data_IF_270826123034
#
_entry.id   IF_270826123034
#
_cell.length_a   1.000
_cell.length_b   1.000
_cell.length_c   1.000
_cell.angle_alpha   90.00
_cell.angle_beta   90.00
_cell.angle_gamma   90.00
#
_symmetry.space_group_name_H-M   'P 1'
#
loop_
_entity.id
_entity.type
_entity.pdbx_description
1 polymer ?
#
# COMPACT_ATOMS: atom_id res chain seq x y z
N UNK A 1 24.92 36.94 -25.59
CA UNK A 1 23.23 36.11 -25.78
C UNK A 1 24.08 34.75 -25.84
N UNK A 2 23.41 33.84 -25.15
CA UNK A 2 23.59 32.74 -25.07
C UNK A 2 22.74 32.24 -24.28
N UNK A 3 21.20 31.78 -25.36
CA UNK A 3 20.01 31.09 -24.75
C UNK A 3 20.60 29.77 -24.06
N UNK A 4 20.49 29.44 -22.72
CA UNK A 4 20.44 28.04 -22.34
C UNK A 4 19.46 27.19 -22.81
N UNK A 5 18.95 26.95 -24.13
CA UNK A 5 18.22 25.37 -23.85
C UNK A 5 18.41 24.66 -22.97
N UNK A 6 17.71 24.98 -21.99
CA UNK A 6 17.35 23.83 -20.78
C UNK A 6 16.52 22.75 -21.76
N UNK A 7 17.32 21.50 -21.51
CA UNK A 7 16.95 20.31 -21.99
C UNK A 7 14.90 20.15 -21.25
N UNK A 8 13.86 20.46 -21.95
CA UNK A 8 12.53 20.19 -21.43
C UNK A 8 12.52 18.06 -21.44
N UNK A 9 12.97 17.83 -20.75
CA UNK A 9 12.41 16.50 -20.41
C UNK A 9 10.91 16.53 -20.69
N UNK A 10 10.11 15.55 -21.22
CA UNK A 10 8.73 15.40 -21.00
C UNK A 10 8.49 15.13 -19.46
N UNK A 11 7.16 15.37 -18.79
CA UNK A 11 7.02 15.36 -17.57
C UNK A 11 6.76 13.64 -16.88
N UNK A 12 6.86 12.72 -18.48
CA UNK A 12 7.30 12.13 -17.81
C UNK A 12 8.12 11.09 -17.45
N UNK A 13 9.13 11.68 -18.16
CA UNK A 13 10.83 11.51 -18.18
C UNK A 13 11.14 11.77 -16.62
N UNK A 14 10.63 13.21 -16.17
CA UNK A 14 11.33 13.28 -14.92
C UNK A 14 10.80 12.66 -14.02
N UNK A 15 9.66 12.14 -14.29
CA UNK A 15 8.26 11.01 -13.05
C UNK A 15 9.27 9.45 -12.67
N UNK A 16 9.50 9.20 -14.08
CA UNK A 16 10.83 8.26 -13.91
C UNK A 16 12.15 8.56 -13.65
N UNK A 17 12.51 9.48 -13.71
CA UNK A 17 13.84 9.95 -12.61
C UNK A 17 13.68 10.14 -11.05
N UNK A 18 12.67 10.60 -10.75
CA UNK A 18 12.12 10.52 -9.84
C UNK A 18 11.95 9.42 -9.18
N UNK A 19 10.97 8.36 -9.51
CA UNK A 19 10.93 7.01 -9.49
C UNK A 19 12.42 6.40 -8.77
N UNK A 20 13.07 6.79 -9.86
CA UNK A 20 14.73 6.08 -9.42
C UNK A 20 15.02 6.31 -8.28
N UNK A 21 15.04 7.52 -8.20
CA UNK A 21 15.39 8.65 -6.98
C UNK A 21 15.05 7.68 -5.40
N UNK A 22 13.68 7.99 -5.51
CA UNK A 22 13.06 7.11 -4.02
C UNK A 22 13.17 6.04 -4.13
N UNK A 23 13.39 5.04 -4.80
CA UNK A 23 14.32 3.53 -4.73
C UNK A 23 15.21 3.74 -4.35
N UNK A 24 16.28 4.51 -5.11
CA UNK A 24 17.79 3.91 -4.34
C UNK A 24 17.59 5.16 -2.87
N UNK A 25 17.07 5.70 -2.57
CA UNK A 25 16.67 6.34 -1.05
C UNK A 25 15.47 5.20 -0.41
N UNK A 26 16.02 3.96 -0.65
CA UNK A 26 15.23 2.57 -0.17
C UNK A 26 13.88 2.70 -0.18
N UNK A 27 12.91 3.95 -0.38
CA UNK A 27 11.22 3.32 -0.49
C UNK A 27 10.73 2.51 -0.90
N UNK A 28 9.98 1.86 -0.91
CA UNK A 28 9.04 0.83 -0.97
C UNK A 28 8.09 0.96 -2.37
N UNK A 29 8.19 -0.36 -3.29
CA UNK A 29 7.86 -0.22 -4.54
C UNK A 29 6.40 0.55 -4.29
N UNK A 30 5.66 0.28 -3.55
CA UNK A 30 4.21 0.30 -3.48
C UNK A 30 4.16 2.49 -2.83
N UNK A 31 5.77 2.79 -2.17
CA UNK A 31 5.72 4.11 -2.22
C UNK A 31 6.19 5.27 -2.92
N UNK A 32 6.77 4.02 -4.11
CA UNK A 32 6.83 4.91 -5.19
C UNK A 32 5.91 4.74 -6.36
N UNK A 33 5.46 4.17 -6.48
CA UNK A 33 4.13 4.11 -7.50
C UNK A 33 3.25 5.23 -6.64
N UNK A 34 2.81 5.18 -5.32
CA UNK A 34 1.80 6.35 -5.24
C UNK A 34 2.55 7.55 -5.22
N UNK A 35 3.19 8.03 -4.87
CA UNK A 35 4.24 8.96 -5.11
C UNK A 35 3.97 9.71 -6.97
N UNK A 36 5.02 8.82 -7.61
CA UNK A 36 4.41 8.88 -9.13
C UNK A 36 3.22 9.74 -10.04
N UNK A 37 2.18 8.53 -8.77
CA UNK A 37 0.65 8.64 -9.31
C UNK A 37 0.83 10.14 -8.64
N UNK A 38 1.06 10.36 -7.74
CA UNK A 38 0.49 11.89 -7.36
C UNK A 38 0.59 12.82 -8.20
N UNK A 39 2.47 12.74 -8.43
CA UNK A 39 3.02 13.95 -9.92
C UNK A 39 2.18 13.79 -11.01
N UNK A 40 2.01 12.59 -11.46
CA UNK A 40 0.74 12.11 -13.00
C UNK A 40 -0.14 12.99 -12.71
N UNK A 41 -1.14 12.83 -11.56
CA UNK A 41 -2.26 13.50 -11.23
C UNK A 41 -2.53 15.09 -11.01
N UNK A 42 -1.31 15.68 -10.87
CA UNK A 42 -0.90 16.61 -10.36
C UNK A 42 -0.83 17.28 -11.99
N UNK A 43 0.11 17.06 -12.79
CA UNK A 43 0.57 17.13 -14.36
C UNK A 43 -0.83 17.30 -15.34
N UNK A 44 -1.89 16.68 -14.86
CA UNK A 44 -2.88 16.14 -15.61
C UNK A 44 -3.79 17.60 -16.25
N UNK A 45 -3.68 18.91 -15.04
CA UNK A 45 -4.16 19.63 -15.03
C UNK A 45 -3.26 20.69 -14.74
N UNK A 46 -2.19 21.02 -14.69
CA UNK A 46 -1.13 22.01 -14.15
C UNK A 46 0.45 21.84 -14.92
N UNK A 47 0.41 22.60 -15.61
CA UNK A 47 1.63 22.65 -16.35
C UNK A 47 3.04 22.87 -15.67
N UNK A 48 2.72 23.79 -15.02
CA UNK A 48 4.09 24.46 -14.38
C UNK A 48 4.27 23.87 -12.86
N UNK A 49 5.33 23.74 -12.03
CA UNK A 49 5.43 23.59 -11.12
C UNK A 49 5.29 24.56 -9.75
N UNK A 50 4.66 25.16 -9.73
CA UNK A 50 4.55 27.07 -9.00
C UNK A 50 4.23 26.54 -7.49
N UNK A 51 3.83 27.48 -6.25
CA UNK A 51 3.29 27.77 -5.24
C UNK A 51 1.78 28.14 -5.22
N UNK A 52 1.27 28.49 -6.40
CA UNK A 52 -0.35 28.82 -6.48
C UNK A 52 -0.51 27.70 -7.23
N UNK A 53 0.29 26.96 -8.38
CA UNK A 53 -0.29 25.72 -8.91
C UNK A 53 -0.64 24.37 -8.07
N UNK A 54 0.73 24.44 -6.82
CA UNK A 54 0.32 23.44 -6.06
C UNK A 54 -0.79 23.57 -5.14
N UNK A 55 -1.21 25.38 -4.46
CA UNK A 55 -2.27 25.37 -3.48
C UNK A 55 -3.64 24.73 -4.71
N UNK A 56 -4.07 25.30 -5.76
CA UNK A 56 -4.86 24.99 -6.57
C UNK A 56 -5.32 23.54 -6.62
N UNK A 57 -4.36 22.62 -6.98
CA UNK A 57 -3.80 20.84 -6.64
C UNK A 57 -4.67 20.59 -5.63
N UNK A 58 -4.02 21.15 -4.73
CA UNK A 58 -4.66 20.68 -3.13
C UNK A 58 -5.99 21.33 -3.12
N UNK A 59 -6.43 22.53 -3.61
CA UNK A 59 -8.21 22.35 -3.66
C UNK A 59 -8.90 21.35 -4.48
N UNK A 60 -8.00 21.02 -5.52
CA UNK A 60 -9.00 20.15 -6.41
C UNK A 60 -9.05 18.70 -5.44
N UNK A 61 -7.89 18.74 -4.77
CA UNK A 61 -7.53 16.85 -4.09
C UNK A 61 -9.01 17.26 -3.34
N UNK A 62 -9.50 18.03 -2.26
CA UNK A 62 -10.46 18.56 -1.20
C UNK A 62 -11.42 17.95 -2.07
N UNK A 63 -11.93 18.58 -3.14
CA UNK A 63 -13.46 18.23 -3.71
C UNK A 63 -13.51 16.75 -4.06
N UNK A 64 -12.48 16.26 -4.74
CA UNK A 64 -12.35 14.87 -5.03
C UNK A 64 -12.12 13.84 -4.08
N UNK A 65 -11.74 14.20 -2.98
CA UNK A 65 -11.09 12.49 -1.98
C UNK A 65 -11.16 12.93 -0.57
N UNK A 66 -11.36 11.51 -0.07
CA UNK A 66 -10.96 11.96 1.50
C UNK A 66 -9.68 12.37 2.14
N UNK A 67 -9.73 13.23 3.44
CA UNK A 67 -8.49 13.40 4.04
C UNK A 67 -7.05 12.36 3.95
N UNK A 68 -7.44 11.48 3.93
CA UNK A 68 -6.54 10.46 4.12
C UNK A 68 -5.62 10.26 2.98
N UNK A 69 -6.61 10.24 1.77
CA UNK A 69 -6.08 10.30 0.20
C UNK A 69 -5.19 11.80 -0.45
N UNK A 70 -5.96 13.08 0.36
CA UNK A 70 -5.37 13.88 -0.06
C UNK A 70 -3.84 14.18 0.61
N UNK A 71 -3.74 13.12 1.89
CA UNK A 71 -2.32 13.79 2.41
C UNK A 71 -1.70 12.73 2.16
N UNK A 72 -2.21 11.49 1.46
CA UNK A 72 -1.28 11.04 0.75
C UNK A 72 -0.50 11.49 -1.18
N UNK A 73 -1.62 12.50 -1.52
CA UNK A 73 -1.24 12.97 -2.29
C UNK A 73 -0.61 14.31 -2.22
N UNK A 74 -0.27 14.94 -0.89
CA UNK A 74 0.32 16.18 -0.50
C UNK A 74 1.64 15.32 -0.48
N UNK A 75 1.92 14.30 0.60
CA UNK A 75 3.19 13.83 0.68
C UNK A 75 4.03 13.35 -0.69
N UNK A 76 3.64 12.89 -1.38
CA UNK A 76 3.98 12.36 -2.86
C UNK A 76 4.29 13.69 -3.58
N UNK A 77 3.53 14.26 -4.00
CA UNK A 77 3.71 16.01 -4.23
C UNK A 77 5.15 16.87 -3.75
N UNK A 78 5.39 17.19 -2.18
CA UNK A 78 6.19 17.51 -1.44
C UNK A 78 7.43 16.71 -1.49
N UNK A 79 7.49 15.22 -1.76
CA UNK A 79 8.48 14.69 -2.13
C UNK A 79 9.12 15.57 -3.70
N UNK A 80 8.41 15.26 -4.33
CA UNK A 80 8.43 15.90 -5.88
C UNK A 80 9.12 17.58 -5.83
N UNK A 81 8.42 18.02 -5.35
CA UNK A 81 8.86 19.53 -5.51
C UNK A 81 10.43 19.56 -4.40
N UNK A 82 10.43 18.80 -3.53
CA UNK A 82 11.76 18.44 -2.64
C UNK A 82 13.19 18.03 -3.71
N UNK A 83 12.48 17.34 -4.74
CA UNK A 83 13.20 16.90 -6.02
C UNK A 83 13.69 17.76 -6.83
N UNK A 84 13.25 18.65 -6.73
CA UNK A 84 13.13 19.30 -8.38
C UNK A 84 13.64 21.20 -7.57
N UNK A 85 14.96 20.84 -7.36
CA UNK A 85 15.63 21.89 -6.27
C UNK A 85 16.10 23.27 -6.86
N UNK A 86 15.56 23.44 -8.69
CA UNK A 86 15.90 24.39 -9.71
C UNK A 86 14.30 24.75 -9.88
N UNK A 87 13.11 24.74 -8.92
CA UNK A 87 11.90 24.69 -9.86
C UNK A 87 11.42 26.13 -9.34
N UNK A 88 12.28 26.89 -8.84
CA UNK A 88 11.56 28.70 -8.66
C UNK A 88 10.89 28.83 -7.39
N UNK A 89 10.59 27.37 -6.78
CA UNK A 89 10.04 27.14 -5.16
C UNK A 89 10.74 27.26 -4.18
N UNK A 90 10.22 27.83 -3.20
CA UNK A 90 11.46 28.27 -1.53
C UNK A 90 11.71 26.54 -1.26
N UNK A 91 12.89 26.35 -0.99
CA UNK A 91 13.42 25.05 -0.24
C UNK A 91 12.67 24.35 0.66
N UNK A 92 12.29 25.49 1.71
CA UNK A 92 11.01 25.36 2.66
C UNK A 92 9.99 24.95 2.65
N UNK A 93 9.44 25.25 1.47
CA UNK A 93 8.06 25.32 0.99
C UNK A 93 7.48 23.79 0.65
N UNK A 94 6.07 23.80 1.68
CA UNK A 94 5.88 22.57 1.69
C UNK A 94 4.22 22.49 1.90
N UNK A 95 2.87 22.04 1.29
CA UNK A 95 1.74 22.00 1.19
C UNK A 95 1.66 21.30 2.73
N UNK A 96 0.81 21.55 3.24
CA UNK A 96 0.52 21.68 4.53
C UNK A 96 -0.75 20.97 4.36
N UNK A 97 -0.50 19.10 5.33
CA UNK A 97 -1.92 18.48 5.26
C UNK A 97 -2.79 18.99 5.48
N UNK A 98 -3.92 17.89 5.32
CA UNK A 98 -5.01 18.14 5.76
C UNK A 98 -5.77 17.45 7.23
N UNK A 99 -6.47 18.35 8.46
CA UNK A 99 -6.64 17.45 9.61
C UNK A 99 -7.43 16.06 9.17
N UNK A 100 -7.22 15.01 9.53
CA UNK A 100 -7.67 13.66 9.66
C UNK A 100 -8.29 13.50 10.96
N UNK A 101 -9.52 13.14 11.03
CA UNK A 101 -10.22 12.65 12.77
C UNK A 101 -10.26 11.13 12.33
N UNK A 102 -9.37 10.75 12.82
CA UNK A 102 -9.09 9.13 13.71
C UNK A 102 -10.60 9.18 14.03
N UNK A 103 -11.05 8.49 13.36
CA UNK A 103 -12.85 7.30 13.76
C UNK A 103 -12.35 6.23 14.81
N UNK A 104 -12.39 6.38 16.01
CA UNK A 104 -12.33 5.72 16.67
C UNK A 104 -13.23 4.70 16.78
N UNK A 105 -13.65 4.34 15.83
CA UNK A 105 -14.67 3.01 15.53
C UNK A 105 -14.11 2.58 14.21
N UNK A 106 -13.62 1.40 14.71
CA UNK A 106 -13.71 0.31 12.59
C UNK A 106 -14.68 0.25 12.08
N UNK A 107 -15.34 0.94 11.42
CA UNK A 107 -17.19 0.75 10.46
C UNK A 107 -16.52 -0.87 9.62
N UNK A 108 -17.17 -1.47 9.10
CA UNK A 108 -17.03 -3.00 8.46
C UNK A 108 -16.69 -3.38 9.11
N UNK A 109 -16.54 -3.69 10.69
CA UNK A 109 -15.53 -5.52 10.98
C UNK A 109 -16.94 -6.33 10.85
N UNK A 110 -16.60 -7.66 10.34
CA UNK A 110 -16.85 -9.05 10.35
C UNK A 110 -17.43 -9.18 11.73
N UNK A 111 -18.96 -9.05 11.80
CA UNK A 111 -19.24 -10.11 13.40
C UNK A 111 -18.96 -11.54 13.15
N UNK A 112 -19.25 -12.03 14.41
CA UNK A 112 -18.83 -13.33 14.86
C UNK A 112 -19.72 -14.49 13.83
N UNK A 113 -21.02 -13.92 14.28
CA UNK A 113 -22.06 -14.77 13.26
C UNK A 113 -21.61 -14.80 12.08
N UNK A 114 -21.52 -13.51 10.95
CA UNK A 114 -21.32 -13.59 9.77
C UNK A 114 -20.03 -14.63 9.30
N UNK A 115 -19.05 -14.13 10.34
CA UNK A 115 -17.85 -14.85 10.37
C UNK A 115 -17.82 -16.58 10.27
N UNK A 116 -19.07 -16.84 11.28
CA UNK A 116 -18.93 -18.39 11.23
C UNK A 116 -20.00 -18.73 10.21
N UNK A 117 -21.15 -18.04 9.70
CA UNK A 117 -21.90 -18.41 8.69
C UNK A 117 -21.55 -18.32 7.62
N UNK A 118 -20.48 -17.94 7.51
CA UNK A 118 -18.85 -17.85 5.74
C UNK A 118 -18.18 -18.87 5.95
N UNK A 119 -17.78 -19.45 7.09
CA UNK A 119 -17.03 -20.57 6.90
C UNK A 119 -18.06 -22.06 6.63
N UNK A 120 -19.41 -21.88 7.22
CA UNK A 120 -20.33 -22.71 7.05
C UNK A 120 -20.44 -22.81 5.91
N UNK A 121 -20.72 -21.88 4.95
CA UNK A 121 -21.13 -21.53 3.33
C UNK A 121 -20.18 -22.34 2.91
N UNK A 122 -18.43 -21.94 2.81
CA UNK A 122 -17.51 -22.67 2.12
C UNK A 122 -17.30 -23.90 2.42
N UNK A 123 -17.51 -24.54 3.67
CA UNK A 123 -17.13 -25.99 3.78
C UNK A 123 -18.33 -26.33 2.94
N UNK A 124 -19.80 -26.07 3.01
CA UNK A 124 -21.30 -26.92 2.70
C UNK A 124 -20.38 -26.59 0.73
N UNK A 125 -19.90 -25.55 0.15
CA UNK A 125 -19.36 -25.51 -0.93
C UNK A 125 -18.13 -26.28 -0.94
N UNK A 126 -17.19 -27.19 -0.11
CA UNK A 126 -16.37 -27.83 -0.60
C UNK A 126 -15.04 -26.87 -1.23
N UNK A 127 -15.58 -25.63 -0.84
CA UNK A 127 -14.45 -24.58 -0.96
C UNK A 127 -13.20 -24.44 -0.09
N UNK A 128 -12.90 -25.18 -0.05
CA UNK A 128 -11.61 -25.35 1.39
C UNK A 128 -10.58 -24.57 0.83
N UNK A 129 -10.22 -23.93 -0.41
CA UNK A 129 -9.13 -23.39 -0.12
C UNK A 129 -9.27 -21.65 0.27
N UNK A 130 -10.63 -21.31 -0.05
CA UNK A 130 -11.28 -19.98 0.57
C UNK A 130 -11.12 -20.57 2.28
N UNK A 131 -12.05 -21.59 2.44
CA UNK A 131 -12.11 -21.87 3.59
C UNK A 131 -11.32 -21.35 4.59
N UNK A 132 -9.98 -22.38 4.50
CA UNK A 132 -8.40 -22.03 5.05
C UNK A 132 -7.68 -20.59 5.01
N UNK A 133 -7.96 -19.63 3.45
CA UNK A 133 -7.78 -18.57 3.81
C UNK A 133 -8.52 -17.55 4.75
N UNK A 134 -9.87 -17.72 4.72
CA UNK A 134 -10.35 -17.22 6.03
C UNK A 134 -10.48 -17.26 7.80
N UNK A 135 -10.29 -18.92 7.50
CA UNK A 135 -9.91 -19.52 8.96
C UNK A 135 -8.39 -18.68 9.48
N UNK A 136 -7.64 -18.82 8.87
CA UNK A 136 -6.48 -18.01 8.86
C UNK A 136 -6.33 -16.88 9.24
N UNK A 137 -7.05 -15.83 8.04
CA UNK A 137 -6.79 -14.42 8.50
C UNK A 137 -7.67 -14.38 10.01
N UNK A 138 -8.74 -14.88 10.23
CA UNK A 138 -9.48 -14.69 11.51
C UNK A 138 -8.84 -15.19 12.78
N UNK A 139 -7.97 -16.26 12.55
CA UNK A 139 -7.18 -17.07 13.59
C UNK A 139 -6.11 -16.12 14.15
N UNK A 140 -5.37 -15.58 13.19
CA UNK A 140 -4.10 -14.84 13.35
C UNK A 140 -4.13 -13.59 13.45
N UNK A 141 -5.03 -12.92 12.44
CA UNK A 141 -4.76 -11.38 12.11
C UNK A 141 -3.62 -11.06 11.19
N UNK A 142 -2.82 -11.84 10.43
CA UNK A 142 -2.20 -11.69 9.52
C UNK A 142 -2.57 -10.62 8.54
N UNK A 143 -1.87 -9.98 7.85
CA UNK A 143 -2.43 -9.10 6.47
C UNK A 143 -2.48 -10.14 5.15
N UNK A 144 -3.22 -10.00 4.48
CA UNK A 144 -3.25 -10.22 3.15
C UNK A 144 -2.01 -10.75 2.72
N UNK A 145 -0.94 -9.43 2.58
CA UNK A 145 0.49 -9.54 1.87
C UNK A 145 1.15 -10.59 2.82
N UNK A 146 0.57 -10.69 3.98
CA UNK A 146 1.56 -11.95 5.00
C UNK A 146 1.32 -13.12 4.52
N UNK A 147 -0.26 -13.29 4.32
CA UNK A 147 -1.14 -14.91 4.06
C UNK A 147 -0.42 -15.14 2.82
N UNK A 148 -0.10 -14.47 1.57
CA UNK A 148 0.28 -14.45 0.37
C UNK A 148 2.10 -15.65 0.49
N UNK A 149 2.59 -14.86 1.49
CA UNK A 149 4.22 -15.68 1.89
C UNK A 149 4.27 -17.24 3.09
N UNK A 150 3.08 -17.51 3.09
CA UNK A 150 2.86 -18.80 4.06
C UNK A 150 2.97 -20.16 2.65
N UNK A 151 3.46 -21.10 3.62
CA UNK A 151 4.42 -22.14 2.34
C UNK A 151 4.38 -23.33 3.58
N UNK A 152 3.93 -24.00 3.34
CA UNK A 152 3.74 -25.68 3.69
C UNK A 152 4.38 -26.28 4.70
N UNK A 153 5.90 -25.54 4.54
CA UNK A 153 6.36 -25.78 5.86
C UNK A 153 6.41 -24.86 7.14
N UNK A 154 5.96 -23.06 6.94
CA UNK A 154 5.35 -22.47 7.87
C UNK A 154 4.00 -23.62 8.77
N UNK A 155 3.59 -24.04 7.87
CA UNK A 155 2.17 -24.46 8.49
C UNK A 155 2.83 -25.91 9.74
N UNK A 156 3.80 -26.51 8.95
CA UNK A 156 4.38 -28.09 9.64
C UNK A 156 4.76 -27.53 10.90
N UNK A 157 5.80 -26.03 10.97
CA UNK A 157 6.34 -25.47 11.81
C UNK A 157 5.01 -24.95 12.70
N UNK A 158 4.40 -24.15 12.46
CA UNK A 158 3.13 -23.89 13.06
C UNK A 158 3.43 -22.02 13.68
N UNK A 159 4.55 -21.83 12.86
CA UNK A 159 4.24 -19.99 12.72
C UNK A 159 5.55 -20.07 11.35
N UNK A 160 5.42 -18.00 10.98
CA UNK A 160 6.37 -17.37 10.25
C UNK A 160 6.81 -16.32 10.55
N UNK A 161 8.15 -16.42 10.50
CA UNK A 161 8.69 -14.66 10.78
C UNK A 161 8.44 -13.67 9.74
N UNK A 162 8.65 -12.92 9.78
CA UNK A 162 8.05 -11.85 8.65
C UNK A 162 9.20 -10.65 8.93
N UNK A 163 10.01 -10.21 7.76
CA UNK A 163 10.57 -8.54 8.13
C UNK A 163 9.51 -7.79 7.37
N UNK A 164 9.07 -6.96 8.38
CA UNK A 164 8.57 -5.63 7.99
C UNK A 164 9.07 -4.36 8.24
N UNK A 165 8.69 -3.19 7.77
CA UNK A 165 9.24 -2.19 7.12
C UNK A 165 10.06 -1.62 8.53
N UNK A 166 11.09 -0.98 7.88
CA UNK A 166 12.28 -0.74 8.72
C UNK A 166 13.40 -2.28 9.92
N UNK A 167 13.00 -3.22 8.95
CA UNK A 167 13.84 -4.34 9.29
C UNK A 167 13.35 -5.23 11.00
N UNK A 168 12.34 -4.89 11.22
CA UNK A 168 11.87 -5.60 12.42
C UNK A 168 11.48 -6.78 11.72
N UNK A 169 11.74 -7.74 12.90
CA UNK A 169 11.09 -8.69 12.77
C UNK A 169 9.74 -9.32 13.86
N UNK A 170 8.95 -9.75 12.71
CA UNK A 170 7.79 -10.36 13.61
C UNK A 170 7.17 -11.44 13.29
N UNK A 171 7.07 -12.54 14.54
CA UNK A 171 6.88 -13.98 14.20
C UNK A 171 5.00 -14.03 14.20
N UNK A 172 4.68 -14.83 13.28
CA UNK A 172 2.89 -14.71 13.32
C UNK A 172 3.14 -16.40 13.73
N UNK A 173 2.16 -16.74 14.63
CA UNK A 173 1.41 -17.79 15.18
C UNK A 173 0.59 -18.60 14.82
N UNK A 174 0.88 -19.86 14.69
CA UNK A 174 -0.84 -20.76 13.57
C UNK A 174 -1.14 -21.16 14.72
N UNK A 175 -2.32 -21.42 15.03
CA UNK A 175 -3.42 -22.58 16.00
C UNK A 175 -2.96 -23.94 15.45
N UNK A 176 -2.90 -24.99 16.78
CA UNK A 176 -2.53 -26.15 16.20
C UNK A 176 -3.29 -27.06 15.39
N UNK A 177 -4.90 -26.61 16.05
CA UNK A 177 -5.31 -27.13 15.11
C UNK A 177 -5.85 -27.04 13.76
N UNK A 178 -5.63 -25.63 13.38
CA UNK A 178 -5.32 -25.06 11.82
C UNK A 178 -4.39 -25.96 11.35
N UNK A 179 -3.33 -25.87 11.74
CA UNK A 179 -1.99 -26.30 11.13
C UNK A 179 -2.62 -28.17 10.82
N UNK A 180 -3.37 -28.55 11.51
CA UNK A 180 -3.56 -30.16 11.06
C UNK A 180 -4.94 -30.35 10.46
N UNK A 181 -5.57 -29.44 10.52
CA UNK A 181 -6.57 -29.08 9.60
C UNK A 181 -5.85 -28.71 8.07
N UNK A 182 -4.82 -28.06 7.92
CA UNK A 182 -4.29 -27.35 6.59
C UNK A 182 -3.38 -29.10 6.20
N UNK A 183 -2.69 -29.46 6.67
CA UNK A 183 -2.06 -30.23 6.75
C UNK A 183 -2.32 -31.79 5.82
N UNK A 184 -3.96 -32.00 6.48
CA UNK A 184 -4.06 -33.02 5.34
C UNK A 184 -4.59 -32.54 4.28
N UNK A 185 -5.46 -31.28 4.35
CA UNK A 185 -5.86 -31.28 3.15
C UNK A 185 -4.81 -30.85 1.94
N UNK A 186 -3.50 -30.06 2.17
CA UNK A 186 -2.54 -30.24 1.76
C UNK A 186 -1.93 -31.48 0.86
N UNK A 187 -2.39 -32.18 1.76
CA UNK A 187 -1.52 -33.92 1.44
C UNK A 187 -2.69 -34.58 0.22
N UNK A 188 -4.04 -34.00 0.69
CA UNK A 188 -5.32 -34.53 -0.45
C UNK A 188 -4.50 -33.70 -1.59
N UNK A 189 -4.18 -32.61 -1.56
CA UNK A 189 -4.00 -31.78 -2.92
C UNK A 189 -2.53 -32.34 -4.05
N UNK A 190 -1.62 -33.10 -2.97
CA UNK A 190 -0.45 -33.45 -3.64
C UNK A 190 -0.83 -34.77 -4.20
N UNK A 191 -1.84 -35.37 -3.72
CA UNK A 191 -1.82 -36.89 -4.31
C UNK A 191 -3.11 -36.54 -5.38
N UNK A 192 -3.85 -35.43 -5.78
CA UNK A 192 -4.65 -35.18 -6.82
C UNK A 192 -4.16 -34.13 -8.00
N UNK A 193 -2.86 -34.23 -7.96
CA UNK A 193 -2.25 -33.08 -9.05
C UNK A 193 -1.08 -33.81 -9.82
#
# INVERSE_FOLDING_TARGET
MNVNNGNSLLPEDRIEEFKSMLSENGASENTVRVYAASVREFYKNHQELTVDELQDYKRELLKKYRPATVNTRIYGINQYVKYQKNSGIPDDFRLPPVRCQQKPFLNNIISKRDYEKLKKGLLKDQDLFWYFVVRFLGATGARVSELVQIKAEHIAVGCMDLYTKGGKMRRIYFPKQLCREMAVWLKQRELSS
#
